data_IF_788542892700
#
_entry.id   IF_788542892700
#
_cell.length_a   1.000
_cell.length_b   1.000
_cell.length_c   1.000
_cell.angle_alpha   90.00
_cell.angle_beta   90.00
_cell.angle_gamma   90.00
#
_symmetry.space_group_name_H-M   'P 1'
#
loop_
_entity.id
_entity.type
_entity.pdbx_description
1 polymer ?
#
# COMPACT_ATOMS: atom_id res chain seq x y z
N UNK A 1 -14.07 29.32 -10.44
CA UNK A 1 -13.07 29.18 -10.83
C UNK A 1 -12.91 27.97 -12.06
N UNK A 2 -12.16 28.15 -13.25
CA UNK A 2 -12.63 26.83 -14.02
C UNK A 2 -12.00 25.63 -13.32
N UNK A 3 -12.60 24.27 -13.28
CA UNK A 3 -12.34 23.31 -13.39
C UNK A 3 -10.79 23.07 -13.73
N UNK A 4 -10.76 23.16 -15.01
CA UNK A 4 -9.25 22.56 -15.49
C UNK A 4 -7.72 23.59 -15.22
N UNK A 5 -8.44 24.79 -14.40
CA UNK A 5 -7.32 25.37 -13.27
C UNK A 5 -6.60 24.63 -12.37
N UNK A 6 -7.71 23.53 -11.81
CA UNK A 6 -7.35 23.02 -10.36
C UNK A 6 -6.49 22.08 -10.65
N UNK A 7 -7.13 20.48 -12.05
CA UNK A 7 -6.07 19.86 -12.49
C UNK A 7 -4.95 20.52 -12.65
N UNK A 8 -5.05 21.40 -13.86
CA UNK A 8 -3.20 22.00 -13.85
C UNK A 8 -2.57 21.94 -12.74
N UNK A 9 -2.87 22.66 -11.71
CA UNK A 9 -1.91 22.70 -10.23
C UNK A 9 -1.78 21.36 -9.74
N UNK A 10 -2.74 20.82 -9.73
CA UNK A 10 -2.45 19.03 -9.19
C UNK A 10 -1.14 18.63 -9.73
N UNK A 11 -1.44 18.66 -11.72
CA UNK A 11 -0.54 18.06 -12.35
C UNK A 11 0.74 18.61 -12.07
N UNK A 12 0.95 19.46 -11.68
CA UNK A 12 2.15 20.64 -11.52
C UNK A 12 2.80 20.27 -10.18
N UNK A 13 1.57 19.73 -9.30
CA UNK A 13 2.55 19.66 -8.19
C UNK A 13 2.60 18.23 -8.16
N UNK A 14 2.33 17.02 -8.92
CA UNK A 14 2.43 15.98 -8.91
C UNK A 14 3.86 15.81 -9.26
N UNK A 15 4.20 16.59 -10.98
CA UNK A 15 5.17 16.91 -11.35
C UNK A 15 6.50 17.48 -10.53
N UNK A 16 6.20 18.43 -9.85
CA UNK A 16 7.36 18.90 -9.25
C UNK A 16 7.84 18.00 -8.06
N UNK A 17 6.92 17.19 -7.42
CA UNK A 17 7.17 15.71 -6.45
C UNK A 17 8.23 14.94 -7.28
N UNK A 18 8.30 14.78 -8.19
CA UNK A 18 8.57 13.68 -9.06
C UNK A 18 10.52 14.26 -9.31
N UNK A 19 10.08 15.40 -9.77
CA UNK A 19 11.73 16.25 -10.01
C UNK A 19 12.29 16.56 -8.35
N UNK A 20 11.69 16.68 -7.26
CA UNK A 20 12.03 16.64 -6.25
C UNK A 20 12.47 15.30 -5.71
N UNK A 21 11.79 14.46 -6.20
CA UNK A 21 12.10 13.12 -6.08
C UNK A 21 13.52 12.41 -6.80
N UNK A 22 13.93 12.73 -7.88
CA UNK A 22 14.64 12.81 -8.98
C UNK A 22 15.78 13.30 -8.61
N UNK A 23 16.17 14.21 -7.77
CA UNK A 23 17.13 15.40 -7.01
C UNK A 23 17.25 14.64 -5.74
N UNK A 24 16.95 13.83 -5.68
CA UNK A 24 17.04 12.85 -3.88
C UNK A 24 18.30 12.70 -4.04
N UNK A 25 19.06 12.61 -2.39
CA UNK A 25 20.61 12.40 -2.91
C UNK A 25 20.79 11.03 -3.03
N UNK A 26 20.27 9.66 -2.63
CA UNK A 26 20.05 8.88 -3.20
C UNK A 26 19.97 8.47 -4.70
N UNK A 27 19.54 8.83 -5.85
CA UNK A 27 19.28 8.76 -6.98
C UNK A 27 20.80 9.33 -7.47
N UNK A 28 20.97 10.74 -7.33
CA UNK A 28 22.27 11.31 -7.34
C UNK A 28 23.24 10.34 -7.27
N UNK A 29 23.42 9.24 -5.91
CA UNK A 29 24.20 8.26 -5.39
C UNK A 29 24.33 7.31 -6.34
N UNK A 30 23.17 6.98 -6.40
CA UNK A 30 23.43 5.67 -7.87
C UNK A 30 23.67 6.04 -9.00
N UNK A 31 23.36 7.09 -9.37
CA UNK A 31 23.93 7.75 -10.93
C UNK A 31 24.94 7.93 -11.04
N UNK A 32 26.11 8.12 -9.52
CA UNK A 32 27.40 8.39 -9.51
C UNK A 32 27.92 6.94 -9.34
N UNK A 33 27.69 5.93 -8.80
CA UNK A 33 28.47 4.51 -8.70
C UNK A 33 28.00 4.27 -9.61
N UNK A 34 27.24 4.48 -10.94
CA UNK A 34 27.17 3.38 -11.71
C UNK A 34 28.23 3.88 -13.19
N UNK A 35 28.44 5.33 -12.74
CA UNK A 35 29.56 6.61 -13.90
C UNK A 35 30.68 5.65 -13.08
N UNK A 36 30.89 5.50 -11.78
CA UNK A 36 32.13 5.34 -11.56
C UNK A 36 32.37 3.64 -12.08
N UNK A 37 31.40 2.84 -11.96
CA UNK A 37 31.87 1.26 -12.16
C UNK A 37 31.94 0.88 -14.12
N UNK A 38 31.44 2.19 -14.76
CA UNK A 38 31.72 2.38 -16.11
C UNK A 38 33.54 2.42 -16.17
N UNK A 39 33.42 3.47 -15.55
CA UNK A 39 35.08 3.97 -15.50
C UNK A 39 36.02 3.73 -14.96
N UNK A 40 35.76 2.19 -14.17
CA UNK A 40 36.55 1.21 -13.31
C UNK A 40 36.88 0.17 -14.34
N UNK A 41 35.90 -0.33 -14.95
CA UNK A 41 35.77 -1.38 -16.25
C UNK A 41 36.25 -0.59 -17.45
N UNK A 42 36.14 0.73 -17.84
CA UNK A 42 37.45 0.65 -19.11
C UNK A 42 38.07 0.29 -19.26
N UNK A 43 38.65 -0.22 -20.28
CA UNK A 43 39.77 -0.21 -21.18
C UNK A 43 41.01 0.24 -20.79
N UNK A 44 41.54 0.97 -19.89
CA UNK A 44 41.91 1.92 -19.46
C UNK A 44 42.42 1.52 -17.78
N UNK A 45 41.43 0.40 -17.38
CA UNK A 45 42.11 0.15 -16.02
C UNK A 45 41.96 -1.18 -15.49
N UNK A 46 41.22 -1.81 -16.12
CA UNK A 46 41.01 -3.86 -15.95
C UNK A 46 40.44 -4.03 -17.09
N UNK A 47 39.99 -4.42 -18.29
CA UNK A 47 39.79 -5.09 -19.74
C UNK A 47 39.10 -6.06 -18.85
N UNK A 48 38.21 -5.98 -18.57
CA UNK A 48 37.18 -7.21 -18.05
C UNK A 48 35.72 -6.58 -19.16
N UNK A 49 36.27 -7.84 -20.22
CA UNK A 49 34.79 -8.47 -20.93
C UNK A 49 34.42 -9.49 -20.78
N UNK A 50 33.04 -8.97 -20.17
CA UNK A 50 32.22 -10.21 -19.57
C UNK A 50 31.18 -10.36 -20.88
N UNK A 51 31.07 -11.31 -21.60
CA UNK A 51 29.78 -11.49 -21.93
C UNK A 51 28.33 -12.42 -21.28
N UNK A 52 27.97 -11.27 -20.64
CA UNK A 52 26.82 -11.29 -19.96
C UNK A 52 25.33 -11.61 -20.58
N UNK A 53 24.47 -12.37 -21.19
CA UNK A 53 23.34 -11.67 -21.69
C UNK A 53 22.66 -11.25 -20.71
N UNK A 54 22.03 -9.62 -21.30
CA UNK A 54 21.34 -8.68 -20.52
C UNK A 54 19.85 -9.67 -20.13
N UNK A 55 19.50 -10.85 -20.65
CA UNK A 55 18.07 -11.56 -20.53
C UNK A 55 18.27 -12.00 -19.29
N UNK A 56 19.22 -12.80 -18.59
CA UNK A 56 19.40 -13.22 -17.13
C UNK A 56 19.26 -12.30 -16.12
N UNK A 57 19.94 -11.23 -15.80
CA UNK A 57 20.08 -9.81 -15.44
C UNK A 57 18.29 -9.36 -15.74
N UNK A 58 17.69 -9.07 -16.50
CA UNK A 58 16.40 -8.64 -16.66
C UNK A 58 15.81 -9.21 -15.87
N UNK A 59 15.40 -10.35 -15.85
CA UNK A 59 14.54 -11.69 -15.61
C UNK A 59 14.92 -12.02 -13.71
N UNK A 60 16.26 -11.62 -13.46
CA UNK A 60 16.73 -11.19 -11.97
C UNK A 60 16.02 -10.16 -11.06
N UNK A 61 15.51 -9.35 -12.19
CA UNK A 61 15.11 -8.08 -11.55
C UNK A 61 13.58 -7.94 -11.89
N UNK A 62 12.86 -8.39 -12.68
CA UNK A 62 11.76 -8.02 -13.25
C UNK A 62 10.93 -9.08 -12.24
N UNK A 63 11.21 -10.63 -12.27
CA UNK A 63 10.77 -11.05 -10.90
C UNK A 63 10.54 -11.11 -9.24
N UNK A 64 11.27 -10.31 -8.69
CA UNK A 64 11.26 -10.19 -7.52
C UNK A 64 10.33 -9.09 -7.07
N UNK A 65 10.79 -8.09 -8.30
CA UNK A 65 9.72 -6.85 -8.29
C UNK A 65 8.16 -7.00 -8.77
N UNK A 66 7.60 -7.80 -9.61
CA UNK A 66 6.70 -8.17 -10.16
C UNK A 66 6.08 -8.81 -8.39
N UNK A 67 6.32 -9.64 -7.53
CA UNK A 67 6.15 -10.54 -6.75
C UNK A 67 5.79 -9.87 -5.89
N UNK A 68 6.59 -8.68 -5.15
CA UNK A 68 6.73 -7.47 -4.60
C UNK A 68 5.40 -6.70 -4.63
N UNK A 69 5.23 -5.98 -6.15
CA UNK A 69 4.31 -5.61 -6.31
C UNK A 69 2.61 -6.59 -6.11
N UNK A 70 2.70 -7.58 -6.72
CA UNK A 70 1.31 -8.27 -6.16
C UNK A 70 1.16 -8.77 -4.85
N UNK A 71 2.11 -8.59 -4.43
CA UNK A 71 2.24 -9.15 -2.80
C UNK A 71 1.42 -7.63 -2.30
N UNK A 72 2.21 -6.55 -2.66
CA UNK A 72 1.27 -4.81 -2.26
C UNK A 72 -0.17 -5.20 -2.81
N UNK A 73 -0.54 -5.40 -3.71
CA UNK A 73 -2.02 -5.03 -4.69
C UNK A 73 -2.98 -5.99 -3.75
N UNK A 74 -2.47 -7.30 -3.39
CA UNK A 74 -3.16 -8.47 -2.85
C UNK A 74 -3.00 -8.13 -1.18
N UNK A 75 -2.58 -7.47 -0.43
CA UNK A 75 -2.83 -7.05 0.66
C UNK A 75 -4.12 -5.76 0.67
N UNK A 76 -3.81 -4.41 -0.43
CA UNK A 76 -4.32 -3.43 -0.47
C UNK A 76 -5.56 -3.83 -0.71
N UNK A 77 -5.98 -4.81 -1.67
CA UNK A 77 -6.87 -5.40 -2.10
C UNK A 77 -8.30 -6.41 -1.16
N UNK A 78 -7.36 -6.48 -0.10
CA UNK A 78 -7.48 -7.35 1.26
C UNK A 78 -7.91 -6.61 2.47
N UNK A 79 -7.17 -5.49 2.37
CA UNK A 79 -7.67 -4.21 3.49
C UNK A 79 -9.21 -3.04 2.58
N UNK A 80 -9.15 -3.32 1.88
CA UNK A 80 -10.37 -2.47 1.30
C UNK A 80 -11.68 -3.65 1.25
N UNK A 81 -11.60 -4.57 1.02
CA UNK A 81 -12.86 -5.87 1.52
C UNK A 81 -13.08 -5.90 2.71
N UNK A 82 -12.70 -6.11 3.51
CA UNK A 82 -12.35 -6.08 5.11
C UNK A 82 -13.10 -4.88 5.54
N UNK A 83 -12.30 -3.23 5.07
CA UNK A 83 -12.84 -1.98 5.32
C UNK A 83 -14.15 -1.65 4.72
N UNK A 84 -14.75 -2.35 3.55
CA UNK A 84 -16.15 -2.76 2.80
C UNK A 84 -17.09 -3.24 3.51
N UNK A 85 -16.40 -4.33 4.03
CA UNK A 85 -17.38 -5.90 5.04
C UNK A 85 -17.83 -4.82 6.09
N UNK A 86 -17.02 -3.98 7.17
CA UNK A 86 -17.05 -3.17 8.26
C UNK A 86 -18.06 -2.58 8.12
N UNK A 87 -17.72 -1.65 6.94
CA UNK A 87 -18.91 -0.66 6.90
C UNK A 87 -20.39 -0.99 6.29
N UNK A 88 -20.30 -1.87 5.67
CA UNK A 88 -21.66 -2.27 5.41
C UNK A 88 -22.51 -3.33 6.30
N UNK A 89 -21.70 -4.09 7.25
CA UNK A 89 -21.82 -4.55 8.92
C UNK A 89 -22.80 -3.54 9.74
N UNK A 90 -21.57 -2.54 9.89
CA UNK A 90 -22.38 -1.10 10.53
C UNK A 90 -23.39 -0.53 10.04
N UNK A 91 -23.14 -0.33 8.98
CA UNK A 91 -24.85 0.24 8.12
C UNK A 91 -26.02 -0.83 8.22
N UNK A 92 -25.79 -2.07 8.16
CA UNK A 92 -26.82 -2.66 8.40
C UNK A 92 -27.34 -2.82 9.60
N UNK A 93 -26.78 -2.84 10.29
CA UNK A 93 -26.96 -2.73 12.19
C UNK A 93 -28.09 -1.78 12.31
N UNK A 94 -26.90 -0.46 12.09
CA UNK A 94 -27.79 0.58 11.93
C UNK A 94 -29.07 1.23 11.79
N UNK A 95 -29.11 0.27 10.57
CA UNK A 95 -30.63 0.48 9.58
C UNK A 95 -31.80 -0.40 10.50
N UNK A 96 -30.65 -1.91 10.86
CA UNK A 96 -31.84 -2.53 11.65
C UNK A 96 -32.12 -1.81 12.95
N UNK A 97 -31.62 -0.90 13.65
CA UNK A 97 -32.23 -0.61 15.20
C UNK A 97 -33.14 0.88 14.55
N UNK A 98 -33.11 1.71 13.05
CA UNK A 98 -34.15 2.53 12.69
C UNK A 98 -35.12 1.68 12.23
N UNK A 99 -35.60 0.54 11.30
CA UNK A 99 -36.41 0.36 10.89
C UNK A 99 -37.29 -0.67 11.76
N UNK A 100 -36.86 -1.36 13.01
CA UNK A 100 -37.83 -2.02 13.79
C UNK A 100 -38.42 -0.56 15.02
N UNK A 101 -38.22 0.78 14.73
CA UNK A 101 -38.55 1.97 15.42
C UNK A 101 -40.08 2.06 14.82
N UNK A 102 -40.92 0.78 15.40
CA UNK A 102 -42.11 0.65 14.17
C UNK A 102 -43.07 2.16 15.18
N UNK A 103 -43.09 3.07 15.97
CA UNK A 103 -43.41 4.48 16.80
C UNK A 103 -42.77 5.27 16.85
N UNK A 104 -41.42 6.09 16.40
CA UNK A 104 -40.89 7.02 16.69
C UNK A 104 -40.58 7.03 18.61
N UNK A 105 -41.20 6.40 18.95
CA UNK A 105 -41.33 6.35 20.45
C UNK A 105 -39.61 5.13 21.20
N UNK A 106 -39.35 4.13 20.33
CA UNK A 106 -38.11 3.69 20.38
C UNK A 106 -36.93 5.03 21.10
N UNK A 107 -36.59 4.70 22.57
CA UNK A 107 -35.13 5.53 23.10
C UNK A 107 -34.11 4.90 22.38
N UNK A 108 -34.38 3.57 21.89
CA UNK A 108 -33.05 3.02 21.29
C UNK A 108 -32.51 3.31 19.72
N UNK A 109 -33.36 3.95 19.09
CA UNK A 109 -33.15 4.51 17.72
C UNK A 109 -32.18 5.96 17.61
N UNK A 110 -32.94 6.82 18.28
CA UNK A 110 -32.37 8.22 19.21
C UNK A 110 -30.86 7.68 19.76
N UNK A 111 -30.41 6.97 20.59
CA UNK A 111 -29.41 6.39 21.27
C UNK A 111 -28.51 5.74 19.74
N UNK A 112 -28.96 4.78 19.63
CA UNK A 112 -28.52 4.17 18.22
C UNK A 112 -27.47 5.14 17.11
N UNK A 113 -28.31 6.38 17.17
CA UNK A 113 -27.21 7.64 16.36
C UNK A 113 -25.78 8.35 17.50
N UNK A 114 -25.77 8.32 18.34
CA UNK A 114 -25.23 8.33 19.62
C UNK A 114 -23.71 7.77 19.62
N UNK A 115 -24.39 6.44 18.98
CA UNK A 115 -23.28 5.24 19.48
C UNK A 115 -22.51 5.08 18.17
N UNK A 116 -23.02 5.33 16.99
CA UNK A 116 -22.51 4.50 15.67
C UNK A 116 -21.72 6.05 15.14
N UNK A 117 -21.96 7.35 15.60
CA UNK A 117 -21.28 8.55 15.33
C UNK A 117 -19.84 8.45 16.19
N UNK A 118 -19.39 8.37 16.98
CA UNK A 118 -18.46 8.06 17.74
C UNK A 118 -17.48 6.61 17.08
N UNK A 119 -18.04 5.80 17.04
CA UNK A 119 -17.86 4.59 15.96
C UNK A 119 -16.79 4.35 15.12
N UNK A 120 -17.63 5.59 14.28
CA UNK A 120 -16.87 5.56 12.83
C UNK A 120 -16.11 6.79 12.90
N UNK A 121 -15.92 7.75 13.82
CA UNK A 121 -15.28 8.74 13.92
C UNK A 121 -13.74 7.61 14.41
N UNK A 122 -13.55 7.02 15.56
CA UNK A 122 -12.51 6.13 15.98
C UNK A 122 -12.16 5.13 14.77
N UNK A 123 -12.92 4.59 13.78
CA UNK A 123 -12.58 3.60 12.89
C UNK A 123 -11.68 4.52 11.85
N UNK A 124 -12.52 5.91 11.71
CA UNK A 124 -11.69 6.52 10.82
C UNK A 124 -9.95 7.16 11.54
N UNK A 125 -10.42 7.55 12.37
CA UNK A 125 -8.69 8.14 13.37
C UNK A 125 -8.20 6.62 13.34
N UNK A 126 -8.45 5.58 13.90
CA UNK A 126 -7.58 4.64 13.64
C UNK A 126 -7.15 4.02 12.43
N UNK A 127 -7.71 4.50 11.41
CA UNK A 127 -7.42 3.82 9.40
C UNK A 127 -6.38 5.04 9.85
N UNK A 128 -6.63 6.74 9.86
CA UNK A 128 -5.72 7.64 9.29
C UNK A 128 -4.80 7.36 9.82
N UNK A 129 -4.35 7.66 11.15
CA UNK A 129 -3.29 7.36 12.13
C UNK A 129 -2.36 6.21 11.72
N UNK A 130 -0.24 7.29 11.25
CA UNK A 130 0.50 6.03 10.62
C UNK A 130 0.88 5.45 12.09
N UNK A 131 1.29 4.13 11.63
CA UNK A 131 1.58 2.61 12.35
C UNK A 131 2.87 3.20 13.65
N UNK A 132 3.74 4.67 13.01
CA UNK A 132 4.74 5.29 14.14
C UNK A 132 3.85 5.66 14.99
N UNK A 133 3.19 6.20 14.94
CA UNK A 133 1.95 6.95 16.10
C UNK A 133 1.36 5.78 17.20
N UNK A 134 1.35 4.75 16.94
CA UNK A 134 0.53 3.81 17.81
C UNK A 134 1.74 3.10 18.33
N UNK A 135 2.82 2.56 18.05
CA UNK A 135 4.11 1.97 18.46
C UNK A 135 4.48 2.40 19.97
N UNK A 136 4.69 3.96 20.11
CA UNK A 136 5.17 4.48 21.27
C UNK A 136 4.28 4.72 22.91
N UNK A 137 3.43 3.68 22.79
CA UNK A 137 2.79 3.49 23.95
C UNK A 137 2.82 1.82 24.21
N UNK A 138 4.24 1.95 24.09
CA UNK A 138 4.53 0.23 25.49
C UNK A 138 4.95 1.10 26.45
N UNK A 139 3.78 0.97 27.16
CA UNK A 139 3.93 0.81 29.00
C UNK A 139 5.09 1.99 29.62
N UNK A 140 4.39 2.92 30.36
CA UNK A 140 4.89 3.41 31.75
C UNK A 140 3.97 2.81 32.80
N UNK A 141 3.97 1.48 32.72
CA UNK A 141 3.14 1.00 34.21
C UNK A 141 3.64 1.57 35.25
N UNK A 142 3.82 2.66 35.62
CA UNK A 142 3.98 3.22 36.91
C UNK A 142 3.43 3.95 37.44
N UNK A 143 2.34 4.36 37.40
CA UNK A 143 0.89 5.15 37.48
C UNK A 143 -0.07 4.04 37.20
N UNK A 144 -1.11 3.93 38.19
CA UNK A 144 -2.20 3.58 37.69
C UNK A 144 -3.22 4.47 36.89
N UNK A 145 -2.88 5.35 35.76
CA UNK A 145 -3.81 5.42 34.94
C UNK A 145 -3.68 4.46 33.52
N UNK A 146 -5.17 4.46 33.12
CA UNK A 146 -5.38 3.42 31.97
C UNK A 146 -4.41 3.48 31.26
N UNK A 147 -3.46 3.03 30.93
CA UNK A 147 -2.24 3.01 30.01
C UNK A 147 -3.23 3.66 28.17
N UNK A 148 -2.82 4.97 28.10
CA UNK A 148 -3.47 5.76 26.91
C UNK A 148 -3.25 4.66 25.42
N UNK A 149 -4.51 4.48 24.94
CA UNK A 149 -4.72 4.77 23.59
C UNK A 149 -3.76 4.39 22.06
N UNK A 150 -4.30 3.16 22.26
CA UNK A 150 -4.32 2.36 20.94
C UNK A 150 -5.33 2.72 20.20
N UNK A 151 -6.09 3.51 19.22
CA UNK A 151 -7.00 4.10 18.87
C UNK A 151 -8.49 2.57 18.94
N UNK A 152 -7.76 1.38 18.84
CA UNK A 152 -8.39 0.07 18.78
C UNK A 152 -9.29 0.08 19.54
N UNK A 153 -8.65 0.65 20.96
CA UNK A 153 -9.72 -0.04 22.07
C UNK A 153 -10.82 0.64 22.37
N UNK A 154 -10.73 2.22 21.75
CA UNK A 154 -11.85 3.17 21.70
C UNK A 154 -13.37 2.45 20.99
N UNK A 155 -12.62 1.91 19.87
CA UNK A 155 -13.69 1.06 19.04
C UNK A 155 -14.04 -0.52 19.63
N UNK A 156 -13.42 -0.95 20.30
CA UNK A 156 -14.44 -1.84 21.10
C UNK A 156 -14.95 -1.51 22.53
N UNK A 157 -14.63 -0.08 22.83
CA UNK A 157 -15.42 -0.05 23.82
C UNK A 157 -17.19 0.37 23.39
N UNK A 158 -16.86 1.32 21.99
CA UNK A 158 -18.19 1.24 21.51
C UNK A 158 -19.12 0.13 20.77
N UNK A 159 -18.11 -0.97 20.82
CA UNK A 159 -18.56 -2.25 20.16
C UNK A 159 -19.39 -3.00 21.27
N UNK A 160 -18.83 -2.50 22.56
CA UNK A 160 -19.24 -3.07 23.81
C UNK A 160 -20.51 -2.25 24.46
N UNK A 161 -20.53 -0.77 24.07
CA UNK A 161 -21.58 0.19 24.22
C UNK A 161 -22.73 -0.02 23.16
N UNK A 162 -22.51 -0.50 22.21
CA UNK A 162 -24.01 -0.76 21.06
C UNK A 162 -24.06 -2.37 21.46
N UNK A 163 -23.17 -2.99 22.09
CA UNK A 163 -23.74 -4.36 22.55
C UNK A 163 -24.88 -4.25 23.59
N UNK A 164 -24.56 -3.88 24.52
CA UNK A 164 -25.03 -2.88 26.00
C UNK A 164 -26.68 -2.74 25.05
N UNK A 165 -26.81 -1.50 24.31
CA UNK A 165 -27.76 -1.02 24.03
C UNK A 165 -28.57 -2.33 23.12
N UNK A 166 -28.16 -3.06 22.78
CA UNK A 166 -28.80 -4.45 21.76
C UNK A 166 -29.35 -5.11 22.96
N UNK A 167 -27.96 -5.25 23.64
CA UNK A 167 -28.86 -6.41 24.84
C UNK A 167 -30.24 -5.53 25.55
N UNK A 168 -30.03 -4.27 26.06
CA UNK A 168 -31.55 -3.40 26.74
C UNK A 168 -32.10 -3.07 25.37
N UNK A 169 -32.21 -3.20 24.14
CA UNK A 169 -33.30 -2.66 23.15
C UNK A 169 -34.24 -4.46 23.58
N UNK A 170 -33.15 -5.35 23.38
CA UNK A 170 -33.73 -6.83 23.41
C UNK A 170 -34.50 -7.60 22.67
N UNK A 171 -35.74 -8.38 22.37
CA UNK A 171 -36.62 -8.76 21.60
C UNK A 171 -37.66 -7.85 21.74
N UNK A 172 -38.11 -7.19 22.20
CA UNK A 172 -38.77 -5.88 22.07
C UNK A 172 -38.78 -5.13 21.29
N UNK A 173 -37.59 -4.64 21.05
CA UNK A 173 -37.36 -3.72 19.97
C UNK A 173 -37.61 -3.97 18.49
N UNK A 174 -36.84 -5.39 18.52
CA UNK A 174 -37.15 -5.80 16.79
C UNK A 174 -37.87 -6.73 16.52
N UNK A 175 -38.93 -6.42 17.18
CA UNK A 175 -40.43 -6.96 15.99
C UNK A 175 -41.50 -7.65 17.15
N UNK A 176 -42.36 -8.02 16.84
CA UNK A 176 -43.45 -8.56 17.69
C UNK A 176 -43.43 -9.89 18.32
N UNK A 177 -44.13 -10.63 19.50
CA UNK A 177 -43.57 -11.12 20.14
C UNK A 177 -43.34 -12.69 20.11
N UNK A 178 -42.86 -13.18 19.94
CA UNK A 178 -42.32 -14.85 19.30
C UNK A 178 -41.13 -15.01 19.10
N UNK A 179 -41.31 -16.31 18.14
CA UNK A 179 -39.98 -17.04 17.60
C UNK A 179 -39.41 -15.53 16.47
N UNK A 180 -39.87 -14.98 15.68
CA UNK A 180 -39.31 -13.63 15.31
C UNK A 180 -38.42 -12.61 15.90
N UNK A 181 -38.94 -12.25 16.61
CA UNK A 181 -38.30 -11.06 17.55
C UNK A 181 -36.93 -11.64 17.78
N UNK A 182 -36.89 -13.42 18.03
CA UNK A 182 -35.39 -13.59 18.99
C UNK A 182 -34.57 -14.20 17.29
N UNK A 183 -34.76 -14.49 16.31
CA UNK A 183 -34.58 -14.20 14.69
C UNK A 183 -34.16 -13.05 14.49
N UNK A 184 -34.57 -11.83 14.45
CA UNK A 184 -33.88 -10.40 14.13
C UNK A 184 -33.37 -10.02 15.14
N UNK A 185 -33.35 -10.32 16.73
CA UNK A 185 -32.28 -9.66 17.75
C UNK A 185 -31.00 -10.85 17.67
N UNK A 186 -31.15 -12.19 16.35
CA UNK A 186 -29.39 -12.70 16.79
C UNK A 186 -29.07 -12.08 15.19
N UNK A 187 -29.81 -12.12 13.89
CA UNK A 187 -29.54 -11.21 12.98
C UNK A 187 -28.45 -9.71 12.93
N UNK A 188 -29.14 -9.14 14.52
CA UNK A 188 -28.34 -7.92 14.81
C UNK A 188 -27.43 -8.25 15.49
N UNK A 189 -27.05 -9.24 16.17
CA UNK A 189 -26.03 -9.82 17.21
C UNK A 189 -24.77 -10.02 15.91
N UNK A 190 -25.29 -11.08 14.70
CA UNK A 190 -24.64 -11.76 13.26
C UNK A 190 -24.11 -9.91 12.83
N UNK A 191 -24.56 -9.14 12.54
CA UNK A 191 -24.07 -7.75 12.56
C UNK A 191 -22.97 -7.06 12.92
N UNK A 192 -22.67 -7.42 14.34
CA UNK A 192 -21.84 -6.97 15.40
C UNK A 192 -20.90 -7.55 15.72
N UNK A 193 -21.40 -8.97 15.08
CA UNK A 193 -19.44 -10.19 14.75
C UNK A 193 -19.22 -10.02 13.95
N UNK A 194 -19.62 -10.30 12.41
CA UNK A 194 -19.18 -9.41 11.42
C UNK A 194 -18.74 -8.74 11.23
N UNK A 195 -18.75 -7.31 11.99
CA UNK A 195 -17.89 -6.11 11.70
C UNK A 195 -17.03 -5.90 12.69
N UNK A 196 -16.82 -7.06 13.90
CA UNK A 196 -16.03 -7.12 14.60
C UNK A 196 -14.72 -8.01 13.66
N UNK A 197 -15.46 -9.07 13.19
CA UNK A 197 -14.73 -10.01 12.68
C UNK A 197 -13.93 -9.29 11.47
N UNK A 198 -14.60 -8.30 10.40
CA UNK A 198 -13.98 -7.38 9.38
C UNK A 198 -13.30 -6.67 10.28
N UNK A 199 -13.12 -6.24 11.43
CA UNK A 199 -12.04 -5.26 12.11
C UNK A 199 -10.92 -5.87 12.49
N UNK A 200 -10.92 -6.82 12.76
CA UNK A 200 -9.83 -7.69 12.91
C UNK A 200 -9.35 -8.01 11.81
N UNK A 201 -9.72 -8.86 10.64
CA UNK A 201 -9.21 -8.54 9.23
C UNK A 201 -7.93 -7.40 8.73
N UNK A 202 -8.95 -6.44 8.73
CA UNK A 202 -8.32 -4.98 8.65
C UNK A 202 -7.27 -4.40 9.56
N UNK A 203 -7.28 -4.96 10.96
CA UNK A 203 -6.31 -5.21 11.72
C UNK A 203 -4.96 -6.02 11.75
N UNK A 204 -5.15 -7.25 10.92
CA UNK A 204 -4.14 -7.63 10.25
C UNK A 204 -3.13 -7.43 9.58
N UNK A 205 -4.07 -6.81 8.45
CA UNK A 205 -3.42 -6.31 7.61
C UNK A 205 -2.06 -5.52 7.82
N UNK A 206 -2.86 -4.81 8.70
CA UNK A 206 -2.55 -3.45 9.00
C UNK A 206 -1.02 -4.16 10.10
N UNK A 207 -0.88 -4.64 10.93
CA UNK A 207 0.23 -5.17 11.15
C UNK A 207 1.18 -5.71 10.53
N UNK A 208 0.50 -6.61 9.96
CA UNK A 208 1.73 -7.63 9.12
C UNK A 208 1.97 -6.62 8.31
N UNK A 209 3.49 -6.32 8.11
CA UNK A 209 4.16 -6.19 7.46
C UNK A 209 4.66 -6.60 6.07
N UNK A 210 4.88 -6.75 5.15
CA UNK A 210 5.60 -7.27 3.91
C UNK A 210 6.68 -7.47 4.47
N UNK A 211 7.21 -9.07 4.01
CA UNK A 211 8.08 -9.77 4.44
C UNK A 211 9.80 -8.59 4.31
N UNK A 212 10.39 -8.51 5.07
CA UNK A 212 11.61 -7.39 5.11
C UNK A 212 12.70 -8.13 3.84
N UNK A 213 12.64 -9.26 3.79
CA UNK A 213 13.95 -9.73 3.38
C UNK A 213 13.26 -9.49 2.00
N UNK A 214 12.38 -9.71 1.27
CA UNK A 214 12.18 -9.38 -0.35
C UNK A 214 12.61 -7.72 -0.65
N UNK A 215 12.07 -6.81 0.16
CA UNK A 215 12.07 -5.25 0.26
C UNK A 215 13.58 -5.07 0.25
N UNK A 216 14.47 -5.67 1.29
CA UNK A 216 15.74 -5.93 1.27
C UNK A 216 16.53 -6.61 0.00
N UNK A 217 16.04 -7.32 -0.62
CA UNK A 217 16.27 -8.58 -1.97
C UNK A 217 16.11 -7.25 -2.66
N UNK A 218 14.92 -6.99 -3.30
CA UNK A 218 14.25 -5.69 -4.12
C UNK A 218 15.49 -4.65 -4.23
N UNK A 219 16.16 -4.43 -2.99
CA UNK A 219 16.91 -2.63 -2.41
C UNK A 219 18.19 -3.44 -3.14
N UNK A 220 19.23 -4.44 -2.45
CA UNK A 220 20.23 -5.08 -2.86
C UNK A 220 20.43 -5.56 -4.57
N UNK A 221 19.43 -5.76 -5.29
CA UNK A 221 19.47 -5.99 -6.72
C UNK A 221 19.62 -4.93 -7.76
N UNK A 222 18.66 -4.04 -7.07
CA UNK A 222 19.08 -2.62 -7.95
C UNK A 222 19.83 -2.08 -7.49
N UNK A 223 20.84 -2.10 -6.21
CA UNK A 223 21.94 -1.47 -6.33
C UNK A 223 23.47 -2.38 -6.55
N UNK A 224 22.75 -3.86 -6.31
CA UNK A 224 24.30 -4.51 -7.47
C UNK A 224 23.81 -4.15 -9.06
N UNK A 225 22.98 -4.53 -9.60
CA UNK A 225 22.16 -4.02 -10.80
C UNK A 225 23.37 -3.03 -11.69
N UNK A 226 23.43 -1.82 -10.91
CA UNK A 226 24.08 -0.67 -11.50
C UNK A 226 25.68 -1.02 -11.51
N UNK A 227 26.22 -1.87 -10.98
CA UNK A 227 27.69 -2.22 -10.65
C UNK A 227 27.76 -3.48 -11.95
N UNK A 228 26.92 -4.53 -11.88
CA UNK A 228 26.70 -5.73 -12.43
C UNK A 228 26.67 -5.52 -13.85
N UNK A 229 25.80 -4.53 -14.47
CA UNK A 229 25.62 -3.81 -15.86
C UNK A 229 27.14 -3.48 -16.37
N UNK A 230 27.75 -3.01 -15.75
CA UNK A 230 28.95 -1.63 -16.20
C UNK A 230 29.57 -2.34 -17.47
N UNK A 231 30.50 -4.14 -16.97
CA UNK A 231 30.86 -4.90 -18.04
C UNK A 231 29.94 -4.45 -19.78
N UNK A 232 28.79 -4.95 -19.31
CA UNK A 232 27.51 -5.33 -20.78
C UNK A 232 27.84 -3.62 -21.67
N UNK A 233 27.19 -2.41 -20.47
CA UNK A 233 27.65 -1.33 -21.13
C UNK A 233 29.21 -1.12 -22.04
N UNK A 234 30.01 -1.33 -21.27
CA UNK A 234 31.28 -1.06 -21.91
C UNK A 234 31.65 -2.08 -23.14
N UNK A 235 31.16 -3.29 -23.43
CA UNK A 235 31.35 -4.16 -24.47
C UNK A 235 30.18 -3.71 -25.37
N UNK A 236 29.09 -3.18 -25.26
CA UNK A 236 27.83 -2.71 -26.14
C UNK A 236 28.17 -1.35 -26.93
N UNK A 237 28.81 -0.38 -26.15
CA UNK A 237 29.26 0.62 -26.47
C UNK A 237 31.01 0.46 -27.48
N UNK A 238 31.23 -0.49 -27.38
CA UNK A 238 32.98 -0.62 -27.75
C UNK A 238 32.61 -1.96 -29.55
N UNK A 239 31.51 -2.50 -29.23
CA UNK A 239 30.89 -3.26 -30.44
C UNK A 239 30.00 -2.47 -31.08
N UNK A 240 29.35 -0.98 -30.79
CA UNK A 240 28.73 -0.39 -31.42
C UNK A 240 29.89 0.41 -32.49
N UNK A 241 30.96 1.11 -31.29
CA UNK A 241 32.20 1.94 -32.58
C UNK A 241 32.76 1.06 -33.41
N UNK A 242 32.65 -0.29 -33.66
CA UNK A 242 33.52 -1.21 -34.81
C UNK A 242 32.32 -1.32 -35.74
N UNK A 243 31.04 -1.00 -35.92
CA UNK A 243 29.95 -0.73 -37.09
C UNK A 243 30.39 0.11 -37.79
N UNK A 244 30.29 1.56 -37.62
CA UNK A 244 29.98 2.46 -38.90
C UNK A 244 31.12 2.66 -39.76
N UNK A 245 31.99 1.62 -40.10
CA UNK A 245 33.08 2.75 -41.06
C UNK A 245 33.35 1.17 -41.99
N UNK A 246 33.14 -0.45 -41.80
CA UNK A 246 34.02 -1.26 -42.33
C UNK A 246 32.72 -1.57 -43.95
N UNK A 247 31.98 -1.05 -43.41
CA UNK A 247 30.60 -1.31 -44.70
C UNK A 247 30.59 -0.04 -45.56
N UNK A 248 31.21 1.11 -44.92
CA UNK A 248 31.10 2.52 -46.03
C UNK A 248 32.64 2.52 -46.27
N UNK A 249 33.54 1.98 -45.85
CA UNK A 249 35.55 2.19 -46.44
C UNK A 249 35.05 1.45 -47.76
N UNK A 250 34.44 0.39 -47.66
CA UNK A 250 34.44 -1.34 -48.45
C UNK A 250 33.76 0.06 -49.94
N UNK A 251 32.29 0.44 -50.07
CA UNK A 251 32.11 0.91 -51.08
C UNK A 251 32.75 2.23 -51.46
N UNK A 252 33.88 3.05 -50.96
CA UNK A 252 34.23 4.43 -51.14
C UNK A 252 35.38 3.68 -51.70
N UNK A 253 35.87 2.55 -51.79
CA UNK A 253 37.37 1.66 -52.22
C UNK A 253 36.62 1.21 -53.34
N UNK A 254 35.71 0.39 -53.85
CA UNK A 254 35.12 -0.66 -54.67
C UNK A 254 34.79 0.55 -55.69
N UNK A 255 34.47 1.69 -55.48
CA UNK A 255 34.07 3.02 -56.80
C UNK A 255 35.21 3.35 -57.10
N UNK A 256 36.23 3.87 -56.20
CA UNK A 256 37.18 4.38 -56.59
C UNK A 256 38.37 3.09 -57.29
N UNK A 257 38.24 2.16 -57.46
CA UNK A 257 38.74 0.98 -57.95
C UNK A 257 38.09 0.83 -59.30
N UNK A 258 37.20 1.32 -59.43
CA UNK A 258 36.31 1.08 -60.58
C UNK A 258 36.31 1.94 -61.78
N UNK A 259 36.90 3.35 -60.80
CA UNK A 259 37.26 4.59 -61.63
C UNK A 259 38.87 4.69 -62.58
N UNK A 260 39.35 3.76 -62.07
CA UNK A 260 41.26 4.00 -62.65
C UNK A 260 41.20 2.49 -63.59
#
# INVERSE_FOLDING_TARGET
GDPGYKEFIEAWKLFGRGLAFMGSWHTIFMGLMTVLSIFIVSEKMLNISFKVEFTIFAAGCIFPTTFSASNAFSRREKAVQDLGKLKANIIALFQHFIFFDVAGKSEAAAEAKGLFEPLVDHIEMYCRNDKSTQVCTIVDARDGERGGDSAAHYIYDDFVMISEALQRAGTRHFGHSGQKAVENTNRSWNYVHDAIAALEGLRSVRTTSTPLGLRIFCHFLLHSSCVLLAPFWVHYCSTERIAPSSEFDGIIKEDLDAAR
#
